data_IF_605029981879
#
_entry.id   IF_605029981879
#
_cell.length_a   1.000
_cell.length_b   1.000
_cell.length_c   1.000
_cell.angle_alpha   90.00
_cell.angle_beta   90.00
_cell.angle_gamma   90.00
#
_symmetry.space_group_name_H-M   'P 1'
#
loop_
_entity.id
_entity.type
_entity.pdbx_description
1 polymer ?
#
# COMPACT_ATOMS: atom_id res chain seq x y z
N UNK A 1 -37.34 27.44 33.65
CA UNK A 1 -37.06 26.57 31.91
C UNK A 1 -38.70 26.03 31.37
N UNK A 2 -39.19 26.45 30.21
CA UNK A 2 -40.58 26.05 29.83
C UNK A 2 -40.62 24.62 29.46
N UNK A 3 -41.66 24.35 30.01
CA UNK A 3 -42.03 22.60 29.51
C UNK A 3 -41.85 22.64 28.06
N UNK A 4 -42.16 23.46 27.50
CA UNK A 4 -41.67 23.86 25.70
C UNK A 4 -40.50 23.57 25.21
N UNK A 5 -39.49 24.17 26.14
CA UNK A 5 -38.08 24.30 25.92
C UNK A 5 -37.31 22.30 25.89
N UNK A 6 -37.68 21.99 26.98
CA UNK A 6 -37.46 21.03 27.78
C UNK A 6 -37.73 19.84 26.77
N UNK A 7 -39.21 20.11 26.37
CA UNK A 7 -39.34 19.00 24.91
C UNK A 7 -38.75 19.04 23.73
N UNK A 8 -38.42 20.26 23.00
CA UNK A 8 -37.41 20.98 22.18
C UNK A 8 -36.39 20.06 22.21
N UNK A 9 -35.60 20.36 23.53
CA UNK A 9 -34.54 19.77 23.60
C UNK A 9 -34.39 18.03 23.58
N UNK A 10 -35.38 17.59 24.03
CA UNK A 10 -35.09 15.94 24.45
C UNK A 10 -35.39 15.48 22.57
N UNK A 11 -36.90 16.33 21.82
CA UNK A 11 -36.68 16.37 20.35
C UNK A 11 -35.36 16.19 19.60
N UNK A 12 -34.71 17.15 19.95
CA UNK A 12 -33.33 17.51 19.26
C UNK A 12 -32.11 16.56 19.43
N UNK A 13 -31.92 16.10 20.90
CA UNK A 13 -31.03 15.00 21.22
C UNK A 13 -31.89 13.58 20.72
N UNK A 14 -33.01 13.33 20.33
CA UNK A 14 -33.30 12.46 19.48
C UNK A 14 -33.07 12.25 17.87
N UNK A 15 -32.96 13.62 17.80
CA UNK A 15 -32.99 13.19 15.97
C UNK A 15 -31.79 13.43 15.68
N UNK A 16 -30.70 13.47 16.73
CA UNK A 16 -28.75 13.04 16.89
C UNK A 16 -28.38 11.80 16.60
N UNK A 17 -29.44 11.00 17.42
CA UNK A 17 -29.49 9.37 17.22
C UNK A 17 -30.22 8.72 15.94
N UNK A 18 -31.04 9.68 15.52
CA UNK A 18 -31.34 9.03 13.98
C UNK A 18 -30.58 8.97 12.82
N UNK A 19 -29.17 10.02 12.74
CA UNK A 19 -28.21 9.82 11.88
C UNK A 19 -27.39 8.53 11.86
N UNK A 20 -27.32 7.86 10.75
CA UNK A 20 -26.72 6.66 10.97
C UNK A 20 -25.51 6.99 10.84
N UNK A 21 -24.85 6.76 11.57
CA UNK A 21 -23.12 6.77 12.07
C UNK A 21 -22.51 6.25 11.49
N UNK A 22 -22.94 5.58 10.32
CA UNK A 22 -22.73 4.67 8.95
C UNK A 22 -23.56 4.92 7.82
N UNK A 23 -22.97 6.34 7.80
CA UNK A 23 -23.10 6.66 5.90
C UNK A 23 -22.22 5.67 5.16
N UNK A 24 -22.64 4.42 4.74
CA UNK A 24 -21.93 3.81 4.08
C UNK A 24 -22.08 4.04 2.75
N UNK A 25 -21.42 4.96 2.55
CA UNK A 25 -21.53 5.34 0.60
C UNK A 25 -20.63 4.19 -0.25
N UNK A 26 -22.13 3.57 -0.67
CA UNK A 26 -21.28 2.42 -1.89
C UNK A 26 -20.34 3.65 -2.33
N UNK A 27 -18.99 4.02 -1.88
CA UNK A 27 -17.97 4.71 -3.56
C UNK A 27 -17.63 3.69 -4.29
N UNK A 28 -18.60 4.03 -4.95
CA UNK A 28 -17.92 2.83 -6.56
C UNK A 28 -16.80 3.97 -6.76
N UNK A 29 -15.44 3.57 -6.68
CA UNK A 29 -14.44 4.25 -7.51
C UNK A 29 -14.21 4.21 -8.79
N UNK A 30 -14.94 5.20 -9.26
CA UNK A 30 -14.63 5.53 -10.86
C UNK A 30 -13.92 6.39 -11.30
N UNK A 31 -13.12 5.30 -12.17
CA UNK A 31 -11.76 5.87 -12.88
C UNK A 31 -10.85 6.84 -11.81
N UNK A 32 -9.82 7.13 -12.52
CA UNK A 32 -8.44 7.24 -12.08
C UNK A 32 -8.63 8.61 -10.62
N UNK A 33 -9.01 9.38 -11.28
CA UNK A 33 -9.49 10.84 -10.25
C UNK A 33 -10.04 10.47 -8.77
N UNK A 34 -11.16 9.50 -8.57
CA UNK A 34 -11.29 8.69 -7.66
C UNK A 34 -10.50 7.63 -7.07
N UNK A 35 -9.94 7.16 -7.46
CA UNK A 35 -9.04 6.22 -7.18
C UNK A 35 -7.69 6.66 -6.67
N UNK A 36 -7.39 7.69 -6.90
CA UNK A 36 -6.00 8.60 -6.76
C UNK A 36 -6.76 9.59 -5.42
N UNK A 37 -7.99 10.03 -5.50
CA UNK A 37 -8.48 10.63 -4.28
C UNK A 37 -8.55 9.69 -3.16
N UNK A 38 -8.81 8.73 -2.99
CA UNK A 38 -9.20 7.20 -2.14
C UNK A 38 -7.60 6.47 -1.53
N UNK A 39 -6.59 6.66 -2.41
CA UNK A 39 -5.35 6.47 -2.39
C UNK A 39 -4.45 7.60 -1.42
N UNK A 40 -5.18 9.14 -1.76
CA UNK A 40 -4.41 10.06 -0.69
C UNK A 40 -5.16 9.68 0.33
N UNK A 41 -6.48 9.86 0.79
CA UNK A 41 -6.94 9.64 2.23
C UNK A 41 -6.16 8.43 2.81
N UNK A 42 -5.80 7.59 1.95
CA UNK A 42 -5.57 6.41 2.76
C UNK A 42 -3.96 6.14 3.21
N UNK A 43 -3.30 7.09 2.32
CA UNK A 43 -2.20 7.52 2.70
C UNK A 43 -1.82 8.72 3.93
N UNK A 44 -2.92 9.70 3.73
CA UNK A 44 -2.81 10.88 5.03
C UNK A 44 -3.33 9.68 6.24
N UNK A 45 -3.69 9.05 5.97
CA UNK A 45 -4.45 7.98 7.51
C UNK A 45 -2.85 7.03 7.98
N UNK A 46 -2.11 6.69 7.38
CA UNK A 46 -0.78 6.11 7.58
C UNK A 46 -0.24 7.02 7.83
N UNK A 47 0.38 8.55 7.28
CA UNK A 47 1.26 9.47 7.92
C UNK A 47 0.78 10.15 8.96
N UNK A 48 -0.74 10.11 9.24
CA UNK A 48 -1.52 11.02 10.72
C UNK A 48 -1.03 9.77 11.54
N UNK A 49 -0.33 8.54 11.93
CA UNK A 49 -0.20 8.13 12.39
C UNK A 49 1.31 8.69 13.38
N UNK A 50 2.08 9.50 13.07
CA UNK A 50 3.31 9.81 13.35
C UNK A 50 2.94 11.62 14.07
N UNK A 51 2.10 11.94 14.03
CA UNK A 51 1.23 13.44 14.50
C UNK A 51 1.39 12.99 15.86
N UNK A 52 1.05 11.79 17.00
CA UNK A 52 1.29 11.62 18.40
C UNK A 52 0.49 10.48 18.62
N UNK A 53 1.40 10.01 19.74
CA UNK A 53 0.89 9.00 20.01
C UNK A 53 -0.53 8.07 20.25
N UNK A 54 -0.82 7.11 20.26
CA UNK A 54 -2.59 6.43 19.93
C UNK A 54 -2.48 5.53 20.42
N UNK A 55 -3.57 4.96 20.82
CA UNK A 55 -3.49 3.13 21.56
C UNK A 55 -3.97 2.37 20.15
N UNK A 56 -3.59 0.91 20.45
CA UNK A 56 -3.51 0.11 18.90
C UNK A 56 -4.97 0.53 18.58
N UNK A 57 -6.30 -0.08 19.34
CA UNK A 57 -7.64 0.27 18.70
C UNK A 57 -6.87 2.00 18.05
N UNK A 58 -7.03 2.82 18.54
CA UNK A 58 -6.91 4.16 17.88
C UNK A 58 -6.60 3.78 16.22
N UNK A 59 -5.06 3.14 16.26
CA UNK A 59 -4.97 2.81 14.99
C UNK A 59 -5.19 2.21 14.01
N UNK A 60 -5.73 0.85 14.93
CA UNK A 60 -6.42 0.09 13.59
C UNK A 60 -7.90 0.90 12.86
N UNK A 61 -8.28 1.63 14.21
CA UNK A 61 -9.60 2.14 13.49
C UNK A 61 -9.02 3.42 12.48
N UNK A 62 -8.24 4.26 12.60
CA UNK A 62 -7.68 4.78 11.17
C UNK A 62 -7.40 3.90 10.29
N UNK A 63 -6.95 3.02 10.41
CA UNK A 63 -6.63 2.43 9.17
C UNK A 63 -7.72 1.29 8.49
N UNK A 64 -8.60 1.13 9.50
CA UNK A 64 -9.53 0.40 8.77
C UNK A 64 -10.51 0.63 7.79
N UNK A 65 -11.04 1.49 7.68
CA UNK A 65 -11.57 2.56 6.75
C UNK A 65 -10.85 1.94 5.30
N UNK A 66 -9.33 1.66 4.75
CA UNK A 66 -8.51 2.13 3.70
C UNK A 66 -7.68 0.70 3.54
N UNK A 67 -7.69 -0.01 4.40
CA UNK A 67 -6.42 -1.24 4.23
C UNK A 67 -7.43 -2.43 4.97
N UNK A 68 -7.46 -3.57 3.97
CA UNK A 68 -7.38 -5.37 4.54
C UNK A 68 -7.00 -5.49 5.48
N UNK A 69 -7.52 -6.32 6.39
CA UNK A 69 -6.78 -6.45 8.49
C UNK A 69 -5.20 -7.21 7.77
N UNK A 70 -4.91 -7.81 6.50
CA UNK A 70 -3.68 -8.31 5.86
C UNK A 70 -2.69 -7.53 5.87
N UNK A 71 -3.07 -6.83 5.37
CA UNK A 71 -2.23 -5.01 4.72
C UNK A 71 -1.86 -3.88 5.81
N UNK A 72 -3.16 -4.03 6.72
CA UNK A 72 -3.11 -3.46 7.90
C UNK A 72 -2.24 -4.04 8.91
N UNK A 73 -2.15 -5.34 9.14
CA UNK A 73 -1.40 -5.88 9.91
C UNK A 73 -0.08 -5.90 9.44
N UNK A 74 0.65 -6.24 8.43
CA UNK A 74 1.86 -5.94 7.88
C UNK A 74 1.58 -4.44 8.24
N UNK A 75 1.47 -3.26 7.72
CA UNK A 75 1.93 -2.30 7.95
C UNK A 75 2.24 -2.09 9.74
N UNK A 76 1.11 -2.62 10.17
CA UNK A 76 1.49 -2.03 11.89
C UNK A 76 2.57 -2.52 11.99
N UNK A 77 3.11 -4.06 11.76
CA UNK A 77 4.08 -4.82 12.11
C UNK A 77 5.56 -4.21 11.57
N UNK A 78 5.39 -3.54 10.23
CA UNK A 78 7.08 -2.74 10.16
C UNK A 78 6.90 -1.89 10.96
N UNK A 79 5.76 -0.72 11.23
CA UNK A 79 5.91 0.59 11.40
C UNK A 79 5.75 1.29 12.40
N UNK A 80 4.81 0.86 13.15
CA UNK A 80 4.25 0.95 14.36
C UNK A 80 4.83 0.45 15.17
N UNK A 81 5.37 1.61 16.50
CA UNK A 81 6.14 1.39 17.29
C UNK A 81 5.42 2.11 18.61
N UNK A 82 5.77 1.29 20.30
CA UNK A 82 5.48 1.91 21.09
C UNK A 82 4.88 0.63 21.98
N UNK A 83 5.16 1.22 23.87
CA UNK A 83 4.56 0.69 24.75
C UNK A 83 3.46 1.09 25.53
N UNK A 84 3.08 0.31 26.32
CA UNK A 84 2.27 0.99 27.19
C UNK A 84 0.50 1.95 26.76
N UNK A 85 0.24 1.13 25.68
CA UNK A 85 -0.45 2.42 25.08
C UNK A 85 -0.10 3.31 24.77
N UNK A 86 1.21 3.62 23.98
CA UNK A 86 1.77 4.66 23.45
C UNK A 86 2.30 4.52 21.91
N UNK A 87 1.62 4.11 21.45
CA UNK A 87 2.21 4.03 19.55
C UNK A 87 1.97 5.10 18.87
N UNK A 88 3.12 4.84 17.83
CA UNK A 88 2.90 5.78 16.39
C UNK A 88 4.25 5.46 15.68
N UNK A 89 3.85 6.12 14.50
CA UNK A 89 4.68 6.13 13.65
C UNK A 89 6.20 6.81 13.41
N UNK A 90 7.22 6.51 12.94
CA UNK A 90 8.41 7.58 13.16
C UNK A 90 8.87 7.84 11.29
N UNK A 91 9.34 9.25 11.41
CA UNK A 91 9.73 8.77 9.78
C UNK A 91 10.57 8.15 9.47
N UNK A 92 10.91 7.66 8.43
CA UNK A 92 11.80 7.09 8.47
C UNK A 92 12.21 6.54 6.38
N UNK A 93 13.25 6.32 6.31
CA UNK A 93 13.95 6.38 4.81
C UNK A 93 13.28 5.16 4.18
N UNK A 94 12.95 3.97 4.78
CA UNK A 94 12.75 2.62 5.00
C UNK A 94 11.19 2.54 5.15
N UNK A 95 10.03 3.00 4.11
CA UNK A 95 8.58 3.48 4.72
C UNK A 95 8.36 2.07 4.33
N UNK A 96 8.33 0.64 4.92
CA UNK A 96 7.64 -0.21 4.48
C UNK A 96 6.31 -0.02 3.99
N UNK A 97 4.98 -0.77 3.01
CA UNK A 97 3.71 -0.98 3.23
C UNK A 97 3.59 0.86 3.19
N UNK A 98 4.15 1.15 2.82
CA UNK A 98 3.64 3.25 2.67
C UNK A 98 3.03 3.16 1.42
N UNK A 99 1.71 3.67 1.12
CA UNK A 99 1.42 3.80 -0.39
C UNK A 99 2.41 5.16 -1.23
N UNK A 100 2.74 4.68 -2.09
CA UNK A 100 3.28 5.63 -2.56
C UNK A 100 3.27 6.74 -3.82
N UNK A 101 2.09 7.31 -3.16
CA UNK A 101 0.91 8.24 -3.11
C UNK A 101 1.83 9.17 -4.06
N UNK A 102 2.90 10.36 -3.47
CA UNK A 102 3.43 11.04 -4.16
C UNK A 102 4.62 10.32 -5.55
N UNK A 103 4.93 9.59 -5.91
CA UNK A 103 5.27 8.92 -7.03
C UNK A 103 3.96 8.43 -8.21
N UNK A 104 2.80 8.79 -8.09
CA UNK A 104 2.02 8.46 -8.92
C UNK A 104 1.79 9.54 -10.26
N UNK A 105 2.24 9.07 -11.15
CA UNK A 105 2.49 10.07 -12.38
C UNK A 105 1.40 10.08 -13.49
N UNK A 106 1.65 10.50 -14.91
CA UNK A 106 0.88 10.31 -16.31
C UNK A 106 1.70 8.70 -16.43
N UNK A 107 2.34 7.88 -16.02
CA UNK A 107 2.91 6.80 -16.35
C UNK A 107 2.38 5.58 -15.35
N UNK A 108 1.69 6.35 -14.53
CA UNK A 108 0.75 5.32 -13.45
C UNK A 108 -0.64 4.94 -14.42
N UNK A 109 -1.00 3.68 -14.26
CA UNK A 109 -2.23 3.37 -15.27
C UNK A 109 -2.87 3.26 -13.78
N UNK A 110 -4.44 3.33 -14.15
CA UNK A 110 -5.67 2.62 -13.70
C UNK A 110 -6.60 1.05 -14.19
N UNK A 111 -6.02 0.08 -14.16
CA UNK A 111 -6.77 -1.05 -14.61
C UNK A 111 -8.10 -1.74 -13.70
N UNK A 112 -9.31 -1.20 -14.12
CA UNK A 112 -10.52 -1.48 -13.43
C UNK A 112 -10.49 -3.10 -13.52
N UNK A 113 -11.15 -4.04 -12.93
CA UNK A 113 -11.69 -5.05 -13.24
C UNK A 113 -13.01 -5.33 -12.13
N UNK A 114 -13.98 -6.25 -12.37
CA UNK A 114 -14.94 -6.74 -11.39
C UNK A 114 -15.23 -6.16 -10.31
N UNK A 115 -13.91 -6.67 -9.45
CA UNK A 115 -13.77 -6.66 -8.33
C UNK A 115 -12.49 -5.90 -7.33
N UNK A 116 -11.66 -5.42 -8.60
CA UNK A 116 -10.33 -5.44 -8.19
C UNK A 116 -10.31 -4.30 -9.13
N UNK A 117 -9.09 -2.90 -8.48
CA UNK A 117 -8.80 -2.01 -8.79
C UNK A 117 -6.75 -2.24 -8.66
N UNK A 118 -6.18 -2.18 -9.72
CA UNK A 118 -5.20 -1.95 -10.05
C UNK A 118 -4.46 -0.56 -10.37
N UNK A 119 -3.52 -0.42 -9.46
CA UNK A 119 -2.66 0.81 -9.96
C UNK A 119 -1.46 0.72 -10.00
N UNK A 120 -1.22 0.78 -11.42
CA UNK A 120 0.62 0.34 -12.32
C UNK A 120 1.21 1.27 -12.17
N UNK A 121 2.30 1.03 -12.12
CA UNK A 121 3.63 1.51 -13.18
C UNK A 121 4.45 0.88 -13.63
N UNK A 122 4.98 0.89 -14.83
CA UNK A 122 6.07 0.39 -15.69
C UNK A 122 7.61 0.99 -14.69
N UNK A 123 8.49 0.60 -14.29
CA UNK A 123 10.17 0.79 -14.03
C UNK A 123 10.70 0.43 -14.59
N UNK A 124 11.50 1.66 -15.92
CA UNK A 124 12.69 0.70 -17.00
C UNK A 124 14.21 0.20 -15.76
N UNK A 125 14.63 -0.65 -15.95
CA UNK A 125 15.89 -0.61 -15.71
C UNK A 125 17.01 0.00 -15.33
N UNK A 126 17.81 0.13 -14.73
CA UNK A 126 18.68 0.80 -14.43
C UNK A 126 19.36 0.27 -13.95
N UNK A 127 20.89 0.29 -14.48
CA UNK A 127 22.26 -0.59 -14.38
C UNK A 127 23.69 0.39 -13.72
N UNK A 128 22.73 1.86 -13.54
CA UNK A 128 23.74 2.79 -13.56
C UNK A 128 23.89 3.44 -11.76
N UNK A 129 24.56 3.49 -11.25
CA UNK A 129 24.85 4.11 -9.54
C UNK A 129 24.97 2.72 -8.95
N UNK A 130 24.94 2.98 -7.57
CA UNK A 130 25.12 2.31 -6.46
C UNK A 130 24.40 0.95 -6.31
N UNK A 131 23.21 1.41 -7.20
CA UNK A 131 21.69 0.34 -6.82
C UNK A 131 20.89 -0.05 -8.30
N UNK A 132 21.81 -1.44 -8.86
CA UNK A 132 20.61 -1.39 -9.83
C UNK A 132 19.44 -2.63 -9.81
N UNK A 133 18.91 -2.53 -10.85
CA UNK A 133 17.41 -3.35 -10.77
C UNK A 133 16.97 -3.52 -12.37
N UNK A 134 16.73 -4.41 -12.57
CA UNK A 134 15.94 -4.81 -14.33
C UNK A 134 14.20 -4.01 -14.19
N UNK A 135 13.79 -3.98 -15.65
CA UNK A 135 12.42 -3.93 -16.04
C UNK A 135 11.45 -4.33 -15.02
N UNK A 136 10.58 -4.03 -14.40
CA UNK A 136 9.54 -4.20 -13.66
C UNK A 136 8.73 -3.45 -13.52
N UNK A 137 7.44 -3.87 -13.24
CA UNK A 137 6.37 -3.28 -12.41
C UNK A 137 6.07 -3.05 -11.14
N UNK A 138 5.34 -2.10 -11.10
CA UNK A 138 4.99 -2.27 -9.35
C UNK A 138 3.45 -1.42 -9.11
N UNK A 139 2.73 -1.92 -8.31
CA UNK A 139 1.61 -1.22 -8.41
C UNK A 139 1.01 -1.79 -6.70
N UNK A 140 -0.19 -1.56 -6.57
CA UNK A 140 -1.52 -1.22 -5.71
C UNK A 140 -2.34 -2.14 -6.16
N UNK A 141 -2.83 -3.03 -5.02
CA UNK A 141 -4.57 -4.14 -5.40
C UNK A 141 -5.28 -3.43 -4.31
N UNK A 142 -6.22 -3.15 -5.27
CA UNK A 142 -7.50 -2.46 -3.91
C UNK A 142 -8.30 -3.59 -4.27
N UNK A 143 -9.04 -4.19 -3.50
CA UNK A 143 -10.21 -4.94 -3.47
C UNK A 143 -11.41 -4.73 -2.97
N UNK A 144 -12.80 -4.94 -3.14
CA UNK A 144 -13.77 -4.63 -2.70
C UNK A 144 -14.35 -6.04 -1.27
N UNK A 145 -13.99 -5.19 -0.07
CA UNK A 145 -14.65 -6.07 0.97
C UNK A 145 -16.33 -5.64 1.87
N UNK A 146 -16.88 -6.67 1.51
CA UNK A 146 -18.34 -6.14 2.13
C UNK A 146 -18.76 -4.69 1.63
N UNK A 147 -18.70 -4.19 0.67
CA UNK A 147 -19.27 -3.44 -0.19
C UNK A 147 -18.01 -1.92 -0.04
N UNK A 148 -16.89 -1.90 0.26
CA UNK A 148 -16.06 -0.50 0.40
C UNK A 148 -14.81 -1.15 -0.55
N UNK A 149 -14.33 -0.35 -0.88
CA UNK A 149 -12.84 -0.58 -1.46
C UNK A 149 -11.90 -0.54 -0.68
N UNK A 150 -10.99 -0.97 -0.43
CA UNK A 150 -9.64 -1.33 0.32
C UNK A 150 -8.22 -1.76 -0.60
N UNK A 151 -7.19 -1.17 0.08
CA UNK A 151 -6.22 -1.76 -0.44
C UNK A 151 -5.53 -2.89 0.05
N UNK A 152 -5.23 -3.73 -0.69
CA UNK A 152 -5.15 -5.25 -0.18
C UNK A 152 -3.92 -5.38 -0.28
N UNK A 153 -3.11 -5.43 -1.02
CA UNK A 153 -1.21 -5.96 -1.44
C UNK A 153 -0.65 -4.17 -2.13
N UNK A 154 0.19 -4.36 -1.90
CA UNK A 154 1.79 -3.60 -2.44
C UNK A 154 2.37 -5.26 -3.76
N UNK A 155 2.14 -4.46 -5.30
CA UNK A 155 2.87 -5.95 -6.23
C UNK A 155 3.73 -5.21 -6.24
N UNK A 156 4.88 -6.11 -6.04
CA UNK A 156 6.47 -5.84 -6.49
C UNK A 156 7.05 -6.61 -7.84
N UNK A 157 7.13 -6.67 -9.16
CA UNK A 157 7.42 -7.44 -10.17
C UNK A 157 6.12 -8.29 -10.28
N UNK A 158 4.69 -8.45 -9.52
CA UNK A 158 3.68 -9.89 -9.00
C UNK A 158 2.57 -9.10 -9.99
N UNK A 159 2.61 -8.09 -10.48
CA UNK A 159 1.42 -7.54 -11.05
C UNK A 159 1.21 -8.50 -12.16
N UNK A 160 -0.39 -9.15 -11.85
CA UNK A 160 -1.13 -9.93 -12.86
C UNK A 160 -0.95 -9.43 -14.80
N UNK A 161 -0.36 -10.42 -15.10
CA UNK A 161 -0.17 -10.24 -16.93
C UNK A 161 -1.30 -9.78 -17.50
N UNK A 162 -2.74 -9.66 -17.16
CA UNK A 162 -3.97 -9.40 -18.18
C UNK A 162 -3.71 -8.09 -17.57
N UNK A 163 -3.74 -7.32 -16.28
CA UNK A 163 -3.41 -6.50 -15.73
C UNK A 163 -2.29 -5.51 -16.61
N UNK A 164 -0.93 -5.85 -16.97
CA UNK A 164 -0.31 -5.73 -17.70
C UNK A 164 -1.05 -5.05 -18.79
N UNK A 165 -1.30 -6.10 -19.31
CA UNK A 165 -1.67 -6.05 -21.45
C UNK A 165 -2.46 -4.92 -21.14
N UNK A 166 -3.56 -4.73 -20.63
CA UNK A 166 -4.67 -3.92 -20.26
C UNK A 166 -4.22 -2.50 -19.71
N UNK A 167 -3.31 -2.10 -19.03
CA UNK A 167 -2.26 -0.73 -18.78
C UNK A 167 -1.30 -0.19 -19.90
N UNK A 168 -0.84 -1.34 -20.47
CA UNK A 168 0.61 -1.36 -21.11
C UNK A 168 -0.07 -2.02 -22.79
N UNK A 169 -0.55 -1.28 -23.68
CA UNK A 169 -1.60 -2.54 -24.64
C UNK A 169 0.00 -2.30 -25.84
N UNK A 170 0.32 -1.31 -26.13
CA UNK A 170 1.87 -1.60 -26.92
C UNK A 170 2.71 -3.05 -26.52
N UNK A 171 2.92 -2.99 -24.98
CA UNK A 171 4.51 -3.97 -24.57
C UNK A 171 3.80 -5.18 -25.27
N UNK A 172 2.12 -5.48 -24.79
CA UNK A 172 1.33 -7.02 -25.54
C UNK A 172 1.74 -7.23 -26.70
N UNK A 173 2.38 -6.24 -27.54
CA UNK A 173 1.93 -6.35 -28.75
C UNK A 173 3.42 -6.96 -29.37
N UNK A 174 4.37 -6.42 -28.59
CA UNK A 174 5.61 -6.62 -28.46
C UNK A 174 6.01 -8.37 -28.27
N UNK A 175 5.65 -8.70 -27.22
CA UNK A 175 5.29 -10.57 -26.74
C UNK A 175 4.90 -11.41 -27.89
N UNK A 176 3.63 -10.85 -28.26
CA UNK A 176 3.32 -11.35 -29.51
C UNK A 176 4.10 -11.43 -31.01
N UNK A 177 5.06 -10.45 -31.40
CA UNK A 177 5.57 -10.33 -32.56
C UNK A 177 7.20 -11.23 -31.84
N UNK A 178 7.52 -11.20 -30.79
CA UNK A 178 8.69 -12.06 -30.76
C UNK A 178 8.54 -14.19 -30.24
N UNK A 179 7.26 -14.31 -30.14
CA UNK A 179 6.65 -15.67 -30.41
C UNK A 179 6.53 -15.81 -31.63
N UNK A 180 7.16 -15.54 -32.51
CA UNK A 180 7.01 -15.87 -34.55
C UNK A 180 8.25 -16.63 -34.11
N UNK A 181 8.18 -18.05 -34.56
CA UNK A 181 9.12 -19.47 -34.22
C UNK A 181 10.21 -19.41 -35.53
N UNK A 182 11.04 -18.29 -35.68
CA UNK A 182 11.89 -17.71 -37.40
C UNK A 182 13.28 -17.69 -36.55
N UNK A 183 13.48 -16.75 -35.54
CA UNK A 183 14.97 -16.60 -34.85
C UNK A 183 15.57 -17.41 -33.70
N UNK A 184 15.07 -18.40 -33.68
CA UNK A 184 16.18 -18.86 -32.52
C UNK A 184 17.46 -19.46 -33.61
N UNK A 185 18.44 -18.85 -33.49
CA UNK A 185 19.72 -19.17 -33.17
C UNK A 185 20.58 -18.28 -32.88
N UNK A 186 21.63 -18.23 -31.53
CA UNK A 186 22.67 -18.05 -31.23
C UNK A 186 22.04 -16.58 -29.77
N UNK A 187 22.20 -16.64 -29.15
CA UNK A 187 23.66 -17.26 -27.96
C UNK A 187 23.04 -17.24 -26.63
N UNK A 188 23.72 -18.21 -26.31
CA UNK A 188 24.06 -19.19 -25.31
C UNK A 188 25.86 -18.88 -24.92
N UNK A 189 25.76 -17.97 -24.38
CA UNK A 189 27.18 -17.73 -23.63
C UNK A 189 26.77 -17.28 -22.26
N UNK A 190 26.59 -18.09 -21.36
CA UNK A 190 26.52 -17.80 -19.82
C UNK A 190 27.36 -16.61 -19.32
N UNK A 191 26.37 -15.66 -18.37
CA UNK A 191 27.02 -14.77 -17.28
C UNK A 191 26.27 -15.20 -15.92
N UNK A 192 26.54 -16.34 -15.04
CA UNK A 192 26.43 -16.60 -13.92
C UNK A 192 27.32 -15.16 -13.04
N UNK A 193 26.02 -14.18 -12.39
CA UNK A 193 26.62 -13.31 -11.72
C UNK A 193 25.78 -13.80 -10.22
N UNK A 194 26.91 -13.86 -9.66
CA UNK A 194 26.44 -13.72 -7.90
C UNK A 194 26.15 -12.06 -7.52
N UNK A 195 24.76 -12.02 -7.20
CA UNK A 195 24.69 -10.93 -6.92
C UNK A 195 23.63 -11.15 -5.53
N UNK A 196 23.20 -10.83 -4.44
CA UNK A 196 22.24 -10.87 -3.22
C UNK A 196 21.04 -11.38 -4.02
N UNK A 197 20.71 -12.23 -4.13
CA UNK A 197 19.30 -12.50 -4.56
C UNK A 197 18.15 -12.99 -3.45
N UNK A 198 17.27 -12.35 -3.77
CA UNK A 198 16.38 -11.57 -3.09
C UNK A 198 15.76 -12.30 -2.44
N UNK A 199 15.57 -13.93 -2.50
CA UNK A 199 15.29 -15.19 -1.54
C UNK A 199 16.34 -15.33 -0.07
N UNK A 200 16.83 -14.35 -0.36
CA UNK A 200 18.15 -13.74 1.11
C UNK A 200 17.51 -12.51 2.18
N UNK A 201 16.69 -11.82 0.99
CA UNK A 201 15.87 -10.95 1.73
C UNK A 201 15.27 -11.76 3.08
N UNK A 202 14.26 -12.35 2.55
CA UNK A 202 12.93 -13.55 3.04
C UNK A 202 14.09 -14.19 4.31
N UNK A 203 15.56 -14.92 3.98
CA UNK A 203 16.05 -14.93 5.18
C UNK A 203 16.67 -14.44 5.99
N UNK A 204 16.63 -12.68 5.61
CA UNK A 204 16.99 -11.74 6.75
C UNK A 204 16.03 -11.43 7.27
N UNK A 205 14.74 -11.36 6.73
CA UNK A 205 13.21 -11.78 7.41
C UNK A 205 13.03 -12.99 8.54
N UNK A 206 13.84 -13.97 8.19
CA UNK A 206 13.15 -15.36 8.91
C UNK A 206 14.44 -15.44 10.20
N UNK A 207 16.06 -14.57 9.65
CA UNK A 207 16.91 -14.65 10.87
C UNK A 207 17.02 -13.71 11.97
N UNK A 208 15.82 -12.31 11.45
CA UNK A 208 15.78 -11.43 12.19
C UNK A 208 14.73 -11.32 13.32
N UNK A 209 14.51 -12.89 13.98
CA UNK A 209 13.48 -12.82 14.94
C UNK A 209 14.57 -13.51 16.16
N UNK A 210 15.46 -14.04 16.14
CA UNK A 210 16.78 -14.26 17.12
C UNK A 210 18.13 -13.44 17.34
N UNK A 211 17.38 -12.40 17.95
CA UNK A 211 18.10 -11.61 18.89
C UNK A 211 17.48 -10.96 19.81
N UNK A 212 16.38 -11.47 20.45
CA UNK A 212 16.05 -10.89 22.13
C UNK A 212 17.14 -11.70 22.68
N UNK A 213 18.49 -10.74 23.02
CA UNK A 213 19.01 -10.73 24.72
C UNK A 213 19.15 -9.27 25.21
N UNK A 214 19.00 -9.15 26.34
CA UNK A 214 19.03 -7.93 27.22
C UNK A 214 20.57 -7.35 27.04
N UNK A 215 20.27 -5.96 26.79
CA UNK A 215 21.39 -4.84 27.46
C UNK A 215 21.79 -3.63 26.45
N UNK A 216 21.14 -2.18 27.26
CA UNK A 216 21.89 -1.13 27.37
C UNK A 216 22.50 -0.58 25.62
N UNK A 217 22.14 0.27 25.78
CA UNK A 217 22.14 2.26 25.19
C UNK A 217 23.65 1.67 24.17
N UNK A 218 23.82 2.13 23.34
CA UNK A 218 24.54 2.95 22.57
C UNK A 218 24.04 4.01 21.76
N UNK A 219 23.94 5.44 21.82
CA UNK A 219 23.94 6.94 21.09
C UNK A 219 24.98 6.17 19.68
N UNK A 220 24.31 7.14 18.27
CA UNK A 220 24.78 7.88 17.65
C UNK A 220 23.99 8.23 16.88
N UNK A 221 23.86 9.93 16.73
CA UNK A 221 24.73 11.05 16.41
C UNK A 221 25.34 11.02 14.42
N UNK A 222 24.22 12.27 14.67
CA UNK A 222 24.43 13.63 13.72
C UNK A 222 25.74 13.18 12.70
N UNK A 223 25.09 13.18 11.13
CA UNK A 223 25.21 13.88 9.90
C UNK A 223 24.18 13.59 8.61
#
# INVERSE_FOLDING_TARGET
MDKQLKLLFLILSFLLFLVPANAYANSDLDGREEVFAFLGKAFDSQVSLSEKSRTMEEIEGILDPYFTEDYKSRFIEENVVGQENEYQTYGTDFALYYIPFYAFSEKTKVVEMENEIYVVEFFPGNTEGPVSYEDHYEGLKLVKETGNWKVADYLYDEVPQEVINKAYPEKAKEQHHAANPKDEEKSTIGKMVFGPNFSTLKTFMELGVIFKNESRTLLFGLL
#
